data_IF_125351202551
#
_entry.id   IF_125351202551
#
_cell.length_a   1.000
_cell.length_b   1.000
_cell.length_c   1.000
_cell.angle_alpha   90.00
_cell.angle_beta   90.00
_cell.angle_gamma   90.00
#
_symmetry.space_group_name_H-M   'P 1'
#
loop_
_entity.id
_entity.type
_entity.pdbx_description
1 polymer ?
#
# COMPACT_ATOMS: atom_id res chain seq x y z
N UNK A 1 -13.58 51.15 -67.75
CA UNK A 1 -14.72 51.01 -66.25
C UNK A 1 -14.31 49.71 -65.27
N UNK A 2 -14.15 48.78 -66.25
CA UNK A 2 -14.06 47.50 -65.83
C UNK A 2 -13.00 47.23 -64.76
N UNK A 3 -12.21 47.61 -65.30
CA UNK A 3 -10.73 47.34 -64.54
C UNK A 3 -10.81 47.88 -62.86
N UNK A 4 -11.59 48.63 -62.54
CA UNK A 4 -11.49 49.38 -61.43
C UNK A 4 -13.10 48.29 -60.69
N UNK A 5 -13.71 47.37 -61.24
CA UNK A 5 -14.78 46.70 -60.57
C UNK A 5 -14.00 45.43 -60.22
N UNK A 6 -13.03 45.32 -61.10
CA UNK A 6 -12.52 44.08 -60.56
C UNK A 6 -11.25 43.57 -60.03
N UNK A 7 -10.55 45.66 -59.07
CA UNK A 7 -10.01 45.21 -58.18
C UNK A 7 -10.58 45.48 -56.75
N UNK A 8 -12.04 45.90 -57.13
CA UNK A 8 -12.94 45.68 -55.75
C UNK A 8 -13.64 44.61 -55.39
N UNK A 9 -13.70 43.58 -56.10
CA UNK A 9 -14.00 42.13 -56.16
C UNK A 9 -12.94 41.37 -55.44
N UNK A 10 -11.81 41.59 -56.06
CA UNK A 10 -10.46 41.00 -55.61
C UNK A 10 -10.18 41.32 -53.92
N UNK A 11 -10.22 42.36 -54.12
CA UNK A 11 -9.93 42.96 -52.53
C UNK A 11 -10.75 42.81 -51.47
N UNK A 12 -12.12 42.69 -51.76
CA UNK A 12 -13.40 42.11 -51.12
C UNK A 12 -13.17 40.49 -50.44
N UNK A 13 -12.97 39.61 -51.84
CA UNK A 13 -12.52 38.11 -51.63
C UNK A 13 -11.55 37.95 -50.87
N UNK A 14 -10.35 38.71 -51.04
CA UNK A 14 -9.19 38.60 -49.99
C UNK A 14 -9.17 39.31 -48.28
N UNK A 15 -9.86 39.77 -48.38
CA UNK A 15 -10.97 40.45 -47.09
C UNK A 15 -11.78 39.60 -45.99
N UNK A 16 -12.05 38.78 -47.13
CA UNK A 16 -13.17 37.95 -46.74
C UNK A 16 -12.51 36.48 -46.35
N UNK A 17 -11.60 36.67 -47.02
CA UNK A 17 -10.57 34.95 -46.86
C UNK A 17 -9.81 35.33 -45.47
N UNK A 18 -9.19 36.66 -45.54
CA UNK A 18 -8.57 36.95 -44.24
C UNK A 18 -8.87 37.09 -42.74
N UNK A 19 -10.62 37.36 -42.70
CA UNK A 19 -11.54 36.98 -42.15
C UNK A 19 -12.09 35.86 -41.37
N UNK A 20 -12.34 35.19 -42.28
CA UNK A 20 -12.71 33.44 -42.11
C UNK A 20 -11.26 32.99 -41.66
N UNK A 21 -9.94 33.10 -42.09
CA UNK A 21 -8.76 32.55 -41.54
C UNK A 21 -8.62 33.00 -40.29
N UNK A 22 -8.54 34.27 -39.56
CA UNK A 22 -8.48 35.04 -38.24
C UNK A 22 -9.44 34.41 -37.44
N UNK A 23 -10.76 34.36 -38.08
CA UNK A 23 -11.44 33.52 -36.69
C UNK A 23 -11.72 31.91 -36.45
N UNK A 24 -10.89 31.12 -37.65
CA UNK A 24 -10.92 29.66 -37.70
C UNK A 24 -9.35 29.54 -36.42
N UNK A 25 -8.19 30.86 -36.35
CA UNK A 25 -7.43 30.38 -35.66
C UNK A 25 -7.93 30.99 -34.42
N UNK A 26 -8.60 31.86 -33.96
CA UNK A 26 -9.22 32.58 -32.52
C UNK A 26 -10.37 31.00 -32.54
N UNK A 27 -11.07 30.42 -33.16
CA UNK A 27 -11.12 28.86 -32.45
C UNK A 27 -10.74 28.13 -31.98
N UNK A 28 -9.37 27.96 -32.58
CA UNK A 28 -8.49 27.03 -31.96
C UNK A 28 -7.35 27.47 -31.45
N UNK A 29 -7.38 28.28 -30.78
CA UNK A 29 -6.48 28.42 -29.73
C UNK A 29 -6.98 28.02 -27.68
N UNK A 30 -8.18 27.73 -27.92
CA UNK A 30 -9.05 26.77 -27.19
C UNK A 30 -7.57 25.60 -26.93
N UNK A 31 -7.63 25.05 -27.56
CA UNK A 31 -6.93 23.43 -27.91
C UNK A 31 -5.72 23.71 -27.37
N UNK A 32 -4.89 25.14 -27.34
CA UNK A 32 -4.03 25.35 -26.91
C UNK A 32 -3.78 25.55 -25.21
N UNK A 33 -4.75 26.09 -24.77
CA UNK A 33 -5.20 26.49 -23.46
C UNK A 33 -5.78 25.03 -22.85
N UNK A 34 -6.49 24.32 -23.02
CA UNK A 34 -7.04 22.67 -22.66
C UNK A 34 -5.17 21.73 -22.87
N UNK A 35 -4.65 22.16 -23.63
CA UNK A 35 -3.46 20.98 -23.97
C UNK A 35 -2.58 21.64 -22.55
N UNK A 36 -2.67 22.64 -22.51
CA UNK A 36 -1.84 22.68 -21.20
C UNK A 36 -2.43 22.59 -19.99
N UNK A 37 -3.67 22.78 -19.73
CA UNK A 37 -4.23 22.56 -18.64
C UNK A 37 -4.14 21.30 -18.36
N UNK A 38 -4.83 20.31 -18.89
CA UNK A 38 -4.38 18.85 -18.92
C UNK A 38 -2.89 18.38 -18.85
N UNK A 39 -2.32 18.93 -19.29
CA UNK A 39 -1.00 18.86 -18.76
C UNK A 39 -0.18 18.83 -17.28
N UNK A 40 -0.51 20.51 -16.66
CA UNK A 40 -0.35 20.64 -15.94
C UNK A 40 -1.59 19.82 -14.95
N UNK A 41 -2.57 19.74 -15.13
CA UNK A 41 -3.49 18.69 -13.76
C UNK A 41 -2.89 17.21 -13.84
N UNK A 42 -2.66 16.48 -14.67
CA UNK A 42 -2.13 15.07 -14.89
C UNK A 42 -0.46 15.19 -14.08
N UNK A 43 0.58 16.24 -14.66
CA UNK A 43 1.78 16.42 -14.06
C UNK A 43 1.79 16.35 -11.99
N UNK A 44 0.59 17.50 -11.72
CA UNK A 44 0.32 18.06 -11.00
C UNK A 44 -0.24 16.55 -9.89
N UNK A 45 -1.60 15.89 -10.03
CA UNK A 45 -1.99 14.38 -9.84
C UNK A 45 -0.92 13.39 -9.82
N UNK A 46 -0.17 13.36 -10.77
CA UNK A 46 1.00 12.24 -10.33
C UNK A 46 1.91 12.73 -9.30
N UNK A 47 1.70 13.59 -9.50
CA UNK A 47 3.02 14.50 -8.20
C UNK A 47 2.49 13.88 -6.69
N UNK A 48 1.14 14.47 -6.51
CA UNK A 48 0.78 14.05 -5.27
C UNK A 48 0.02 12.99 -5.15
N UNK A 49 -0.14 11.84 -6.35
CA UNK A 49 -0.20 10.09 -5.46
C UNK A 49 0.87 10.25 -5.38
N UNK A 50 2.35 10.21 -6.14
CA UNK A 50 3.58 9.82 -5.89
C UNK A 50 4.14 10.42 -4.15
N UNK A 51 3.43 11.66 -3.94
CA UNK A 51 3.73 11.83 -2.48
C UNK A 51 3.25 11.22 -1.35
N UNK A 52 2.28 10.90 -1.42
CA UNK A 52 1.14 10.07 -0.58
C UNK A 52 1.47 7.95 -0.57
N UNK A 53 2.55 8.02 -1.70
CA UNK A 53 2.94 6.45 -1.91
C UNK A 53 4.03 6.56 -0.69
N UNK A 54 4.72 7.57 -1.03
CA UNK A 54 6.00 7.96 0.14
C UNK A 54 5.83 7.94 1.18
N UNK A 55 4.54 8.54 1.39
CA UNK A 55 4.13 8.87 3.03
C UNK A 55 3.34 7.98 3.79
N UNK A 56 2.90 6.70 2.60
CA UNK A 56 2.10 6.00 3.62
C UNK A 56 3.38 4.50 3.36
N UNK A 57 4.34 4.55 2.63
CA UNK A 57 5.55 3.34 2.61
C UNK A 57 6.01 4.39 4.24
N UNK A 58 6.58 5.58 4.06
CA UNK A 58 7.11 5.65 5.73
C UNK A 58 6.72 5.10 6.79
N UNK A 59 5.63 5.50 6.81
CA UNK A 59 4.53 5.40 8.16
C UNK A 59 4.51 3.94 8.40
N UNK A 60 4.36 3.18 7.35
CA UNK A 60 4.54 1.49 7.18
C UNK A 60 6.11 0.92 7.55
N UNK A 61 7.10 1.99 7.25
CA UNK A 61 8.42 1.33 7.89
C UNK A 61 8.95 1.69 9.10
N UNK A 62 7.75 3.09 10.33
CA UNK A 62 7.99 3.23 11.17
C UNK A 62 7.17 2.74 12.33
N UNK A 63 6.32 2.08 11.94
CA UNK A 63 5.56 0.91 12.16
C UNK A 63 6.29 -0.34 12.66
N UNK A 64 6.72 -0.82 10.96
CA UNK A 64 8.05 -1.93 11.19
C UNK A 64 8.95 -2.00 12.55
N UNK A 65 9.87 -0.51 12.49
CA UNK A 65 11.02 -0.53 13.47
C UNK A 65 10.69 0.05 14.66
N UNK A 66 9.58 0.62 14.88
CA UNK A 66 8.89 1.47 16.33
C UNK A 66 7.64 0.53 16.79
N UNK A 67 7.21 -0.73 16.47
CA UNK A 67 6.15 -1.06 17.23
C UNK A 67 6.49 -3.05 16.67
N UNK A 68 6.91 -3.53 15.45
CA UNK A 68 6.87 -5.10 15.23
C UNK A 68 8.26 -5.40 15.86
N UNK A 69 9.44 -5.05 15.36
CA UNK A 69 10.18 -5.16 15.87
C UNK A 69 10.62 -5.10 17.28
N UNK A 70 10.53 -4.56 17.93
CA UNK A 70 10.42 -4.18 19.79
C UNK A 70 9.67 -4.96 20.27
N UNK A 71 8.47 -5.00 20.05
CA UNK A 71 7.41 -6.65 20.43
C UNK A 71 8.78 -7.86 20.15
N UNK A 72 8.63 -8.46 19.05
CA UNK A 72 9.10 -9.32 18.61
C UNK A 72 10.51 -9.38 19.07
N UNK A 73 11.39 -8.59 19.41
CA UNK A 73 12.60 -8.55 20.32
C UNK A 73 12.35 -9.42 21.93
N UNK A 74 11.58 -8.46 22.33
CA UNK A 74 11.05 -8.90 23.90
C UNK A 74 10.31 -10.48 23.63
N UNK A 75 9.78 -10.76 22.94
CA UNK A 75 8.92 -12.42 22.81
C UNK A 75 10.81 -13.10 22.74
N UNK A 76 11.62 -12.80 21.70
CA UNK A 76 12.79 -13.65 22.07
C UNK A 76 13.27 -14.23 22.86
N UNK A 77 13.45 -12.88 23.56
CA UNK A 77 14.30 -13.09 24.83
C UNK A 77 13.51 -13.88 25.94
N UNK A 78 12.11 -13.67 26.14
CA UNK A 78 10.92 -14.20 26.83
C UNK A 78 11.41 -15.80 26.67
N UNK A 79 11.11 -16.42 25.33
CA UNK A 79 11.13 -17.46 24.92
C UNK A 79 12.98 -18.00 25.16
N UNK A 80 14.18 -17.19 25.13
CA UNK A 80 15.43 -17.55 25.70
C UNK A 80 15.46 -17.32 27.19
N UNK A 81 14.38 -17.43 27.51
CA UNK A 81 14.63 -17.18 29.71
C UNK A 81 14.10 -18.49 29.50
N UNK A 82 13.07 -18.83 29.03
CA UNK A 82 12.56 -19.98 29.32
C UNK A 82 13.01 -21.16 28.68
N UNK A 83 13.38 -21.34 27.73
CA UNK A 83 14.63 -22.26 27.09
C UNK A 83 16.07 -22.49 28.36
N UNK A 84 16.50 -21.19 28.78
CA UNK A 84 17.44 -21.51 29.74
C UNK A 84 16.86 -22.45 30.80
N UNK A 85 15.98 -21.90 31.59
CA UNK A 85 15.08 -22.52 32.55
C UNK A 85 15.02 -24.28 32.72
N UNK A 86 14.49 -24.33 31.42
CA UNK A 86 14.56 -25.55 30.86
C UNK A 86 15.54 -26.49 31.23
N UNK A 87 16.64 -25.63 30.37
CA UNK A 87 18.21 -26.53 30.76
C UNK A 87 18.82 -26.68 31.91
N UNK A 88 18.39 -25.47 32.69
CA UNK A 88 19.26 -25.70 33.86
C UNK A 88 17.93 -26.63 35.45
N UNK A 89 16.75 -26.81 35.05
CA UNK A 89 16.16 -27.67 35.76
C UNK A 89 16.34 -29.18 35.70
N UNK A 90 16.48 -29.15 33.95
CA UNK A 90 16.62 -30.70 33.45
C UNK A 90 18.36 -31.07 33.99
N UNK A 91 18.93 -30.19 33.95
CA UNK A 91 20.78 -30.15 34.42
C UNK A 91 20.47 -30.83 36.14
N UNK A 92 19.50 -30.10 36.67
CA UNK A 92 19.32 -30.75 37.94
C UNK A 92 19.05 -32.15 38.55
N UNK A 93 18.34 -32.84 37.50
CA UNK A 93 17.67 -33.94 38.26
C UNK A 93 18.49 -35.01 36.85
N UNK A 94 19.05 -34.56 35.57
CA UNK A 94 19.23 -35.49 34.74
C UNK A 94 21.35 -35.91 35.57
N UNK A 95 21.18 -37.67 35.75
CA UNK A 95 22.16 -37.99 36.12
C UNK A 95 23.83 -37.83 35.27
N UNK A 96 24.70 -37.70 35.68
CA UNK A 96 26.12 -37.03 34.83
C UNK A 96 26.11 -38.39 33.59
N UNK A 97 25.53 -39.60 33.83
CA UNK A 97 25.90 -40.72 32.83
C UNK A 97 24.93 -40.98 32.28
N UNK A 98 23.45 -40.33 32.02
CA UNK A 98 22.29 -40.30 31.88
C UNK A 98 22.21 -40.90 30.00
N UNK A 99 22.38 -41.69 30.38
CA UNK A 99 21.79 -42.63 28.69
C UNK A 99 20.68 -43.70 28.90
N UNK A 100 20.00 -43.59 27.83
CA UNK A 100 19.05 -44.07 27.48
C UNK A 100 17.66 -43.72 27.04
N UNK A 101 16.83 -44.41 26.88
CA UNK A 101 15.77 -44.26 25.65
C UNK A 101 14.64 -43.23 26.03
N UNK A 102 14.53 -42.78 27.56
CA UNK A 102 14.05 -41.87 28.17
C UNK A 102 14.47 -40.65 28.09
N UNK A 103 15.69 -40.41 28.33
CA UNK A 103 16.40 -39.52 28.03
C UNK A 103 16.56 -38.82 26.35
N UNK A 104 16.79 -39.92 25.60
CA UNK A 104 16.64 -39.50 24.15
C UNK A 104 15.22 -38.96 23.49
N UNK A 105 14.16 -39.18 24.52
CA UNK A 105 13.00 -38.72 24.49
C UNK A 105 12.82 -37.21 24.83
N UNK A 106 13.12 -36.75 26.23
CA UNK A 106 13.22 -35.83 26.83
C UNK A 106 14.32 -34.88 25.85
N UNK A 107 15.28 -35.38 25.27
CA UNK A 107 16.18 -34.55 24.16
C UNK A 107 15.56 -33.95 23.07
N UNK A 108 14.34 -35.00 22.57
CA UNK A 108 14.00 -35.12 21.63
C UNK A 108 12.51 -33.66 21.87
N UNK A 109 12.10 -33.53 22.77
CA UNK A 109 10.94 -32.84 23.62
C UNK A 109 11.79 -31.43 23.34
N UNK A 110 12.60 -31.12 24.17
CA UNK A 110 13.40 -29.95 23.96
C UNK A 110 13.92 -29.82 22.32
N UNK A 111 14.11 -30.46 21.85
CA UNK A 111 14.38 -29.79 20.12
C UNK A 111 13.21 -29.35 19.91
N UNK A 112 12.07 -30.23 19.99
CA UNK A 112 10.22 -29.93 19.20
C UNK A 112 9.94 -28.88 19.39
N UNK A 113 9.98 -28.28 21.25
CA UNK A 113 9.34 -27.32 22.03
C UNK A 113 10.80 -25.99 21.42
N UNK A 114 12.02 -25.70 21.37
CA UNK A 114 12.54 -25.11 20.76
C UNK A 114 12.47 -24.40 19.67
N UNK A 115 11.75 -25.47 18.79
CA UNK A 115 11.78 -25.68 16.97
C UNK A 115 10.60 -24.73 16.94
N UNK A 116 9.09 -25.06 17.69
CA UNK A 116 7.55 -24.69 17.34
C UNK A 116 7.72 -22.89 18.43
N UNK A 117 8.32 -23.11 19.25
CA UNK A 117 8.47 -21.55 19.92
C UNK A 117 9.02 -20.22 18.64
N UNK A 118 9.93 -21.05 18.42
CA UNK A 118 10.90 -20.05 16.89
C UNK A 118 9.57 -19.93 16.05
N UNK A 119 9.05 -20.87 15.45
CA UNK A 119 7.58 -20.85 14.42
C UNK A 119 6.20 -20.04 15.13
N UNK A 120 5.92 -20.47 16.18
CA UNK A 120 5.10 -19.75 16.99
C UNK A 120 5.19 -17.85 16.58
N UNK A 121 6.67 -17.53 17.27
CA UNK A 121 6.97 -16.56 17.14
C UNK A 121 7.10 -15.47 15.46
N UNK A 122 7.38 -16.66 14.61
CA UNK A 122 7.50 -16.72 13.49
C UNK A 122 5.65 -16.10 12.51
N UNK A 123 5.05 -16.98 13.06
CA UNK A 123 3.75 -16.67 12.70
C UNK A 123 3.11 -15.66 13.39
N UNK A 124 3.51 -15.46 14.27
CA UNK A 124 3.07 -14.27 14.79
C UNK A 124 3.43 -12.92 13.84
N UNK A 125 4.74 -12.67 13.76
CA UNK A 125 5.29 -11.94 12.93
C UNK A 125 4.10 -11.72 11.25
N UNK A 126 4.65 -13.11 10.98
CA UNK A 126 3.88 -13.19 9.40
C UNK A 126 2.39 -12.71 9.48
N UNK A 127 1.59 -12.75 10.74
CA UNK A 127 -0.17 -12.69 10.72
C UNK A 127 0.04 -11.24 10.96
N UNK A 128 0.58 -10.66 11.27
CA UNK A 128 0.81 -9.23 11.55
C UNK A 128 0.83 -8.40 10.52
N UNK A 129 1.89 -8.89 9.66
CA UNK A 129 2.26 -8.10 8.57
C UNK A 129 1.08 -8.87 7.36
N UNK A 130 0.88 -9.91 7.33
CA UNK A 130 -0.28 -10.16 6.10
C UNK A 130 -2.15 -9.42 6.20
N UNK A 131 -2.08 -9.19 7.58
CA UNK A 131 -3.46 -8.67 7.96
C UNK A 131 -3.18 -7.11 8.16
N UNK A 132 -2.04 -6.45 8.39
CA UNK A 132 -2.20 -4.92 8.33
C UNK A 132 -0.96 -4.09 7.31
N UNK A 133 0.07 -4.88 6.74
CA UNK A 133 0.43 -4.25 5.82
C UNK A 133 0.42 -4.47 4.12
N UNK A 134 0.58 -6.41 4.36
CA UNK A 134 0.04 -6.56 2.95
C UNK A 134 -1.51 -6.27 2.77
N UNK A 135 -2.27 -6.27 3.55
CA UNK A 135 -3.88 -6.17 2.99
C UNK A 135 -4.25 -4.48 2.74
N UNK A 136 -3.69 -3.63 3.83
CA UNK A 136 -3.91 -2.21 3.92
C UNK A 136 -2.77 -1.80 1.96
N UNK A 137 -1.92 -2.30 1.68
CA UNK A 137 -1.37 -1.83 0.23
C UNK A 137 -2.24 -2.44 -0.73
N UNK A 138 -2.34 -3.82 -0.49
CA UNK A 138 -3.26 -4.74 -1.38
C UNK A 138 -5.09 -3.99 -1.61
N UNK A 139 -5.77 -3.28 -0.51
CA UNK A 139 -7.11 -3.47 -0.58
C UNK A 139 -7.38 -2.05 -0.04
N UNK A 140 -6.44 -1.34 0.08
CA UNK A 140 -7.21 0.32 0.51
C UNK A 140 -6.63 1.45 -0.21
N UNK A 141 -5.24 1.61 -0.05
CA UNK A 141 -4.21 2.90 -0.07
C UNK A 141 -4.31 2.43 -2.14
N UNK A 142 -3.73 1.02 -2.74
CA UNK A 142 -3.59 0.98 -3.57
C UNK A 142 -4.96 0.83 -4.74
N UNK A 143 -5.39 0.48 -4.69
CA UNK A 143 -6.86 0.28 -4.92
C UNK A 143 -7.38 1.85 -5.25
N UNK A 144 -7.38 2.88 -4.53
CA UNK A 144 -7.81 4.38 -4.73
C UNK A 144 -6.96 5.10 -5.59
N UNK A 145 -5.28 4.79 -5.30
CA UNK A 145 -4.40 4.99 -6.08
C UNK A 145 -4.26 4.63 -7.22
N UNK A 146 -4.76 3.51 -7.70
CA UNK A 146 -4.86 2.68 -8.97
C UNK A 146 -6.15 3.78 -9.74
N UNK A 147 -7.14 3.82 -9.26
CA UNK A 147 -7.98 4.23 -9.88
C UNK A 147 -8.02 6.27 -10.29
N UNK A 148 -7.25 6.63 -9.47
CA UNK A 148 -6.89 8.19 -9.86
C UNK A 148 -5.75 7.68 -11.14
N UNK A 149 -4.88 7.22 -11.15
CA UNK A 149 -4.56 6.91 -12.54
C UNK A 149 -5.09 6.56 -13.68
N UNK A 150 -6.16 5.67 -13.75
CA UNK A 150 -6.59 5.55 -14.58
C UNK A 150 -7.96 6.40 -15.14
N UNK A 151 -8.36 7.66 -14.19
CA UNK A 151 -9.16 8.67 -14.49
C UNK A 151 -8.47 9.93 -15.24
N UNK A 152 -6.93 9.37 -14.75
CA UNK A 152 -5.96 10.32 -15.65
C UNK A 152 -5.91 9.76 -17.30
N UNK A 153 -5.87 8.29 -17.34
CA UNK A 153 -5.70 8.08 -18.81
C UNK A 153 -7.11 7.87 -19.64
N UNK A 154 -8.38 7.83 -18.96
CA UNK A 154 -9.68 8.34 -19.38
C UNK A 154 -10.17 9.67 -19.67
N UNK A 155 -9.49 10.71 -18.75
CA UNK A 155 -9.74 11.92 -19.57
C UNK A 155 -8.65 12.27 -20.84
N UNK A 156 -7.87 11.59 -20.97
CA UNK A 156 -7.17 11.42 -22.43
C UNK A 156 -8.07 10.94 -23.27
N UNK A 157 -8.30 9.66 -23.01
CA UNK A 157 -9.12 9.33 -24.14
C UNK A 157 -10.53 10.10 -24.84
N UNK A 158 -11.45 10.58 -23.07
CA UNK A 158 -12.44 11.29 -23.44
C UNK A 158 -12.23 12.94 -24.47
N UNK A 159 -11.19 13.28 -24.39
CA UNK A 159 -10.25 14.36 -25.06
C UNK A 159 -10.13 14.11 -26.48
N UNK A 160 -9.51 13.03 -27.27
CA UNK A 160 -9.28 12.21 -28.31
C UNK A 160 -10.54 11.94 -28.74
N UNK A 161 -11.48 11.19 -28.11
CA UNK A 161 -12.81 11.12 -28.50
C UNK A 161 -13.63 12.08 -28.91
N UNK A 162 -13.63 13.61 -28.18
CA UNK A 162 -14.69 14.62 -28.73
C UNK A 162 -13.63 15.48 -29.67
N UNK A 163 -12.65 15.24 -29.78
CA UNK A 163 -11.33 15.79 -31.11
C UNK A 163 -11.72 15.24 -32.20
N UNK A 164 -12.48 13.46 -32.21
CA UNK A 164 -12.20 12.83 -32.94
C UNK A 164 -13.51 12.52 -34.10
N UNK A 165 -14.91 13.16 -32.86
CA UNK A 165 -16.17 13.07 -33.46
C UNK A 165 -16.46 14.59 -34.04
N UNK A 166 -16.24 15.38 -33.66
CA UNK A 166 -16.44 16.55 -33.92
C UNK A 166 -15.39 17.25 -34.71
N UNK A 167 -15.89 18.04 -36.32
CA UNK A 167 -14.98 19.11 -36.67
C UNK A 167 -15.15 20.59 -35.86
N UNK A 168 -13.96 20.77 -35.14
CA UNK A 168 -13.65 22.44 -34.43
C UNK A 168 -14.16 23.32 -35.33
N UNK A 169 -14.00 23.11 -36.14
CA UNK A 169 -13.87 24.58 -37.18
C UNK A 169 -14.92 24.50 -37.19
N UNK A 170 -16.20 23.66 -37.38
CA UNK A 170 -18.02 23.99 -37.99
C UNK A 170 -18.69 23.91 -36.38
N UNK A 171 -18.14 23.23 -35.12
CA UNK A 171 -18.72 23.27 -33.78
C UNK A 171 -17.96 23.51 -33.25
N UNK A 172 -17.08 24.58 -32.87
CA UNK A 172 -16.47 24.92 -32.30
C UNK A 172 -16.78 25.73 -30.88
N UNK A 173 -17.77 25.79 -30.78
CA UNK A 173 -18.22 26.24 -29.07
C UNK A 173 -19.24 25.11 -28.42
N UNK A 174 -19.67 23.67 -29.23
CA UNK A 174 -19.67 23.08 -28.62
C UNK A 174 -19.09 21.76 -28.12
N UNK A 175 -17.78 21.61 -28.84
CA UNK A 175 -16.83 21.27 -28.96
C UNK A 175 -15.66 21.68 -27.20
N UNK A 176 -15.63 23.23 -27.28
CA UNK A 176 -15.05 23.41 -25.98
C UNK A 176 -16.26 23.60 -24.98
N UNK A 177 -17.45 23.48 -24.92
CA UNK A 177 -18.18 23.31 -23.84
C UNK A 177 -17.80 21.62 -23.62
N UNK A 178 -17.71 20.62 -24.18
CA UNK A 178 -17.53 19.24 -23.84
C UNK A 178 -16.18 18.86 -23.05
N UNK A 179 -15.06 19.48 -23.46
CA UNK A 179 -14.05 20.01 -23.24
C UNK A 179 -13.58 20.31 -21.80
N UNK A 180 -14.59 21.42 -21.48
CA UNK A 180 -14.63 22.15 -19.95
C UNK A 180 -15.28 21.07 -19.01
N UNK A 181 -16.75 20.52 -19.32
CA UNK A 181 -16.90 19.49 -18.54
C UNK A 181 -16.01 18.22 -18.45
N UNK A 182 -15.74 18.10 -19.26
CA UNK A 182 -14.09 16.97 -19.20
C UNK A 182 -13.28 16.94 -18.74
N UNK A 183 -12.44 18.00 -18.44
CA UNK A 183 -12.12 18.52 -17.72
C UNK A 183 -12.25 18.95 -16.65
N UNK A 184 -13.49 19.64 -16.16
CA UNK A 184 -13.64 19.64 -14.38
C UNK A 184 -14.17 18.47 -14.02
N UNK A 185 -14.64 16.89 -14.79
CA UNK A 185 -14.91 16.21 -14.32
C UNK A 185 -13.81 15.19 -13.52
N UNK A 186 -12.58 15.47 -14.50
CA UNK A 186 -11.34 14.92 -14.22
C UNK A 186 -11.08 15.61 -12.90
N UNK A 187 -10.60 17.14 -12.64
CA UNK A 187 -10.35 17.95 -11.46
C UNK A 187 -11.12 17.71 -10.41
N UNK A 188 -12.38 17.37 -10.25
CA UNK A 188 -13.20 16.89 -9.07
C UNK A 188 -13.23 15.34 -8.88
N UNK A 189 -12.96 14.10 -9.78
CA UNK A 189 -12.39 13.10 -9.62
C UNK A 189 -10.91 12.79 -8.87
N UNK A 190 -9.91 13.71 -9.24
CA UNK A 190 -8.74 14.26 -9.13
C UNK A 190 -9.05 14.56 -7.26
N UNK A 191 -9.46 15.72 -7.02
CA UNK A 191 -9.82 16.19 -5.62
C UNK A 191 -10.50 15.23 -5.12
N UNK A 192 -11.50 14.38 -5.08
CA UNK A 192 -12.27 13.45 -4.26
C UNK A 192 -11.01 12.46 -4.19
N UNK A 193 -10.60 11.66 -4.93
CA UNK A 193 -9.31 10.65 -4.93
C UNK A 193 -7.95 11.12 -3.99
N UNK A 194 -7.49 12.38 -4.28
CA UNK A 194 -6.62 12.68 -3.56
C UNK A 194 -6.84 12.66 -1.81
N UNK A 195 -8.09 13.39 -1.20
CA UNK A 195 -8.39 13.01 -0.16
C UNK A 195 -8.97 11.69 0.67
N UNK A 196 -9.34 11.02 -0.52
CA UNK A 196 -9.59 9.54 -0.35
C UNK A 196 -8.39 9.12 0.16
N UNK A 197 -7.03 9.54 -0.42
CA UNK A 197 -5.99 9.01 -0.06
C UNK A 197 -5.05 9.57 0.91
N UNK A 198 -5.51 10.69 1.22
CA UNK A 198 -5.57 11.20 3.06
C UNK A 198 -5.95 10.51 3.95
N UNK A 199 -7.10 10.65 3.83
CA UNK A 199 -8.07 9.70 4.76
C UNK A 199 -7.48 8.28 5.02
N UNK A 200 -7.08 7.57 4.03
CA UNK A 200 -6.18 6.39 4.22
C UNK A 200 -5.07 5.78 5.45
N UNK A 201 -4.24 7.48 4.61
CA UNK A 201 -2.71 7.76 5.25
C UNK A 201 -3.60 8.13 7.10
N UNK A 202 -4.59 8.94 7.07
CA UNK A 202 -4.94 9.53 8.39
C UNK A 202 -5.01 7.70 9.37
N UNK A 203 -5.58 6.49 8.69
CA UNK A 203 -5.49 5.35 9.44
C UNK A 203 -4.93 4.98 10.05
N UNK A 204 -3.15 5.54 9.69
CA UNK A 204 -2.34 4.61 10.33
C UNK A 204 -2.41 4.44 11.62
N UNK A 205 -2.71 5.67 12.58
CA UNK A 205 -2.87 5.28 13.69
C UNK A 205 -3.56 4.27 14.54
N UNK A 206 -4.63 4.28 13.97
CA UNK A 206 -5.75 3.44 14.57
C UNK A 206 -5.21 2.19 13.95
N UNK A 207 -4.78 2.00 12.56
CA UNK A 207 -3.80 0.64 12.78
C UNK A 207 -2.84 0.53 13.72
N UNK A 208 -1.99 1.26 14.07
CA UNK A 208 -0.90 1.08 14.91
C UNK A 208 -1.40 0.22 16.28
N UNK A 209 -2.17 1.00 16.68
CA UNK A 209 -2.98 0.44 17.96
C UNK A 209 -3.23 -0.80 17.97
N UNK A 210 -4.34 -1.07 16.94
CA UNK A 210 -4.23 -2.93 16.59
C UNK A 210 -3.73 -3.85 16.36
N UNK A 211 -2.45 -3.47 15.23
CA UNK A 211 -1.57 -4.52 15.24
C UNK A 211 -0.28 -4.30 16.31
N UNK A 212 -0.04 -3.42 17.17
CA UNK A 212 0.63 -3.50 18.63
C UNK A 212 -0.57 -4.55 19.44
N UNK A 213 -1.51 -4.37 19.71
CA UNK A 213 -2.27 -5.27 20.61
C UNK A 213 -2.30 -6.67 20.02
N UNK A 214 -2.84 -7.00 18.30
CA UNK A 214 -2.50 -8.21 18.06
C UNK A 214 -1.44 -8.79 18.28
N UNK A 215 -0.19 -8.31 18.08
CA UNK A 215 0.86 -8.62 17.89
C UNK A 215 1.72 -8.67 19.79
N UNK A 216 1.17 -8.03 20.35
CA UNK A 216 1.18 -8.68 22.16
C UNK A 216 0.78 -9.85 22.21
N UNK A 217 -0.50 -9.65 22.34
CA UNK A 217 -1.78 -10.61 22.26
C UNK A 217 -0.70 -12.17 21.96
N UNK A 218 -0.49 -12.39 20.44
CA UNK A 218 0.58 -13.38 20.08
C UNK A 218 1.05 -13.72 20.63
N UNK A 219 2.39 -12.80 20.92
CA UNK A 219 3.65 -12.91 21.60
C UNK A 219 3.25 -13.53 22.69
N UNK A 220 2.88 -12.92 23.84
CA UNK A 220 2.23 -13.37 25.36
C UNK A 220 1.95 -14.99 25.09
N UNK A 221 1.06 -15.12 24.06
CA UNK A 221 0.19 -16.83 23.80
C UNK A 221 1.84 -17.49 23.60
N UNK A 222 2.27 -17.08 22.81
CA UNK A 222 3.87 -17.87 21.95
C UNK A 222 4.49 -18.39 23.52
N UNK A 223 4.87 -16.86 24.30
CA UNK A 223 6.00 -17.15 25.89
C UNK A 223 5.24 -18.51 26.55
N UNK A 224 3.29 -18.12 26.57
CA UNK A 224 3.18 -18.82 27.87
C UNK A 224 2.84 -19.99 27.09
N UNK A 225 2.77 -20.48 26.16
CA UNK A 225 2.69 -21.88 25.23
C UNK A 225 4.53 -22.46 25.57
N UNK A 226 5.37 -21.91 25.42
CA UNK A 226 6.72 -21.80 25.35
C UNK A 226 7.05 -22.15 26.84
N UNK A 227 6.85 -21.43 28.03
CA UNK A 227 6.63 -21.89 29.48
C UNK A 227 5.85 -23.29 29.80
N UNK A 228 4.83 -23.72 29.36
CA UNK A 228 4.37 -24.70 29.90
C UNK A 228 5.00 -25.97 28.90
N UNK A 229 5.52 -25.70 27.96
CA UNK A 229 6.00 -27.04 26.92
C UNK A 229 7.86 -26.76 28.27
N UNK A 230 8.46 -25.92 28.52
CA UNK A 230 9.35 -26.66 29.74
C UNK A 230 8.95 -27.31 31.03
N UNK A 231 7.60 -26.79 31.21
CA UNK A 231 6.99 -27.15 32.73
C UNK A 231 6.77 -29.05 32.45
N UNK A 232 5.99 -29.02 30.78
CA UNK A 232 5.87 -30.56 31.06
C UNK A 232 6.86 -31.36 30.29
N UNK A 233 8.13 -30.35 29.96
CA UNK A 233 9.19 -31.07 29.51
C UNK A 233 10.07 -31.60 30.80
N UNK A 234 9.91 -30.67 31.88
CA UNK A 234 10.95 -31.17 33.25
C UNK A 234 9.85 -32.65 33.94
N UNK A 235 8.43 -32.33 34.06
CA UNK A 235 7.59 -33.05 34.79
C UNK A 235 7.78 -34.72 34.02
N UNK A 236 8.10 -34.63 32.83
CA UNK A 236 7.68 -36.21 31.89
C UNK A 236 9.16 -36.54 32.50
N UNK A 237 10.49 -35.64 32.29
CA UNK A 237 11.74 -36.25 32.87
C UNK A 237 11.74 -37.00 34.38
N UNK A 238 11.12 -35.88 35.43
CA UNK A 238 11.13 -36.32 36.30
C UNK A 238 10.23 -37.56 36.86
N UNK A 239 9.16 -37.70 36.06
CA UNK A 239 7.96 -39.08 36.37
C UNK A 239 8.75 -40.27 35.32
N UNK A 240 8.97 -39.94 34.10
CA UNK A 240 9.44 -41.09 33.52
C UNK A 240 10.76 -41.79 33.68
N UNK A 241 11.90 -40.43 33.35
CA UNK A 241 13.62 -40.99 33.58
C UNK A 241 13.90 -40.98 35.35
N UNK A 242 13.44 -40.34 35.91
CA UNK A 242 13.86 -40.42 37.24
C UNK A 242 13.12 -41.30 38.46
N UNK A 243 11.49 -40.65 38.07
CA UNK A 243 11.35 -42.11 39.01
C UNK A 243 10.50 -43.61 38.65
N UNK A 244 10.38 -43.41 37.56
CA UNK A 244 10.27 -45.01 36.58
C UNK A 244 11.69 -45.89 36.37
N UNK A 245 12.82 -45.11 36.72
CA UNK A 245 13.55 -45.88 37.07
C UNK A 245 14.25 -46.41 38.35
N UNK A 246 12.93 -46.09 39.11
CA UNK A 246 13.42 -46.73 40.67
C UNK A 246 12.75 -48.10 40.58
#
# INVERSE_FOLDING_TARGET
>A
MELLAWRKLTCGLLMVACLLQLATVAEGTFLDTYQQQLAELHKELKSEIGKRFRENSELNGQLIEQDVIPLLAEGTVEIRDANRDLLEELAAIRPTDATGECWESVDSLIYLYSLFSQWDLQDCAYAGYARWMREDDLERFYPIAHELHRASSEVINAVIGILSEDNVVSNGPDVEGRLDGTLDHFNEVSIEGLQDLDEEIAKHTDRQTELQQFLRGCIDRTVATSRADVEFTVRYAEYYCVEGNK
#
